data_IF_540869189516
#
_entry.id   IF_540869189516
#
_cell.length_a   1.000
_cell.length_b   1.000
_cell.length_c   1.000
_cell.angle_alpha   90.00
_cell.angle_beta   90.00
_cell.angle_gamma   90.00
#
_symmetry.space_group_name_H-M   'P 1'
#
loop_
_entity.id
_entity.type
_entity.pdbx_description
1 polymer ?
#
# COMPACT_ATOMS: atom_id res chain seq x y z
N UNK A 1 -11.28 5.18 12.43
CA UNK A 1 -11.82 6.23 11.58
C UNK A 1 -11.49 5.08 10.11
N UNK A 2 -12.56 5.05 9.48
CA UNK A 2 -13.01 3.87 8.31
C UNK A 2 -12.44 4.96 7.08
N UNK A 3 -11.62 4.15 6.28
CA UNK A 3 -11.22 4.40 4.87
C UNK A 3 -11.96 3.96 3.91
N UNK A 4 -13.13 4.61 2.88
CA UNK A 4 -13.18 3.75 1.88
C UNK A 4 -12.40 3.21 0.75
N UNK A 5 -12.36 1.71 0.58
CA UNK A 5 -11.92 1.34 -0.56
C UNK A 5 -12.35 0.73 -1.28
N UNK A 6 -12.47 1.29 -2.73
CA UNK A 6 -13.30 1.32 -4.12
C UNK A 6 -12.51 0.52 -4.68
N UNK A 7 -12.93 -0.73 -5.61
CA UNK A 7 -12.99 -1.75 -6.57
C UNK A 7 -12.15 -2.47 -5.48
N UNK A 8 -11.97 -2.53 -4.13
CA UNK A 8 -11.20 -3.55 -3.49
C UNK A 8 -10.72 -5.04 -3.99
N UNK A 9 -9.41 -5.57 -3.81
CA UNK A 9 -8.85 -6.77 -4.77
C UNK A 9 -9.54 -7.77 -4.17
N UNK A 10 -10.33 -9.17 -4.65
CA UNK A 10 -10.66 -9.85 -4.49
C UNK A 10 -10.15 -10.51 -3.21
N UNK A 11 -8.80 -10.95 -3.38
CA UNK A 11 -8.39 -11.21 -1.57
C UNK A 11 -8.73 -10.90 -0.51
N UNK A 12 -9.04 -9.78 -0.33
CA UNK A 12 -10.04 -9.15 0.77
C UNK A 12 -11.35 -9.11 0.76
N UNK A 13 -11.82 -9.69 -0.04
CA UNK A 13 -13.73 -9.92 0.04
C UNK A 13 -13.43 -11.96 0.43
N UNK A 14 -12.28 -12.74 0.52
CA UNK A 14 -12.59 -13.91 0.05
C UNK A 14 -13.47 -14.63 1.55
N UNK A 15 -14.83 -14.90 1.42
CA UNK A 15 -15.74 -15.97 2.10
C UNK A 15 -15.40 -17.16 1.88
N UNK A 16 -16.38 -18.03 3.41
CA UNK A 16 -16.24 -19.51 3.48
C UNK A 16 -17.36 -19.56 4.17
N UNK A 17 -17.56 -21.39 4.02
CA UNK A 17 -18.90 -21.55 4.75
C UNK A 17 -18.39 -23.14 5.22
N UNK A 18 -19.53 -23.98 5.58
CA UNK A 18 -19.02 -25.42 6.09
C UNK A 18 -18.55 -26.33 4.93
N UNK A 19 -18.82 -26.13 3.46
CA UNK A 19 -18.38 -26.83 2.56
C UNK A 19 -16.68 -26.31 1.70
N UNK A 20 -16.32 -25.33 2.27
CA UNK A 20 -14.73 -24.89 1.94
C UNK A 20 -14.69 -23.24 1.79
N UNK A 21 -14.18 -22.94 1.14
CA UNK A 21 -13.26 -21.25 1.39
C UNK A 21 -12.69 -21.17 0.07
N UNK A 22 -12.81 -19.73 -0.19
CA UNK A 22 -12.67 -18.67 -1.06
C UNK A 22 -10.91 -18.47 -0.20
N UNK A 23 -9.82 -18.92 -1.27
CA UNK A 23 -8.53 -18.80 -0.67
C UNK A 23 -7.66 -18.00 -1.88
N UNK A 24 -7.31 -16.62 -1.70
CA UNK A 24 -6.81 -15.82 -2.92
C UNK A 24 -5.80 -14.99 -2.90
N UNK A 25 -5.04 -14.39 -3.44
CA UNK A 25 -4.03 -13.57 -3.41
C UNK A 25 -4.39 -12.11 -4.58
N UNK A 26 -3.70 -11.62 -4.45
CA UNK A 26 -4.21 -10.27 -5.70
C UNK A 26 -2.79 -9.54 -5.23
N UNK A 27 -1.74 -8.95 -6.39
CA UNK A 27 -1.45 -7.93 -6.15
C UNK A 27 -2.09 -6.88 -7.06
N UNK A 28 -2.32 -5.75 -6.38
CA UNK A 28 -2.52 -3.98 -6.81
C UNK A 28 -2.48 -3.30 -6.95
N UNK A 29 -2.07 -1.50 -7.66
CA UNK A 29 -1.61 -0.64 -7.78
C UNK A 29 -2.68 0.10 -7.17
N UNK A 30 -2.58 0.87 -6.29
CA UNK A 30 -3.42 1.80 -5.20
C UNK A 30 -3.28 3.38 -5.63
N UNK A 31 -4.39 4.00 -5.55
CA UNK A 31 -4.12 5.35 -5.38
C UNK A 31 -5.17 6.11 -4.44
N UNK A 32 -4.92 7.06 -3.67
CA UNK A 32 -5.72 7.90 -3.39
C UNK A 32 -6.21 9.18 -3.26
N UNK A 33 -7.77 9.45 -3.26
CA UNK A 33 -8.03 10.93 -3.60
C UNK A 33 -7.80 12.16 -2.03
N UNK A 34 -8.69 13.35 -2.21
CA UNK A 34 -8.59 14.07 -1.61
C UNK A 34 -9.10 13.73 -0.21
N UNK A 35 -10.30 12.87 -0.40
CA UNK A 35 -11.17 12.00 0.90
C UNK A 35 -10.55 11.08 1.73
N UNK A 36 -9.57 10.86 1.48
CA UNK A 36 -8.61 9.98 2.00
C UNK A 36 -9.15 8.31 1.60
N UNK A 37 -9.97 8.36 0.12
CA UNK A 37 -10.58 6.74 0.00
C UNK A 37 -9.14 6.49 -1.08
N UNK A 38 -9.41 5.11 -0.71
CA UNK A 38 -8.53 4.26 -1.78
C UNK A 38 -9.22 3.69 -2.57
N UNK A 39 -8.74 3.18 -4.20
CA UNK A 39 -8.73 2.84 -5.53
C UNK A 39 -7.90 2.16 -5.47
N UNK A 40 -8.39 0.95 -6.06
CA UNK A 40 -7.49 -0.17 -6.72
C UNK A 40 -7.41 0.61 -8.23
N UNK A 41 -6.68 0.63 -8.98
CA UNK A 41 -6.67 1.22 -10.12
C UNK A 41 -6.25 0.00 -11.36
N UNK A 42 -6.01 -1.17 -10.92
CA UNK A 42 -5.65 -2.05 -11.47
C UNK A 42 -4.48 -3.09 -10.82
N UNK A 43 -4.98 -4.33 -11.21
CA UNK A 43 -4.25 -5.79 -10.45
C UNK A 43 -3.19 -6.10 -11.28
N UNK A 44 -1.88 -6.57 -11.08
CA UNK A 44 -0.79 -6.75 -11.36
C UNK A 44 -1.10 -8.34 -11.40
N UNK A 45 -1.27 -9.13 -10.20
CA UNK A 45 -2.34 -10.74 -10.32
C UNK A 45 -3.27 -10.61 -9.36
N UNK A 46 -4.27 -11.52 -9.90
CA UNK A 46 -4.93 -11.85 -9.26
C UNK A 46 -5.69 -13.40 -9.11
N UNK A 47 -5.31 -14.35 -8.51
CA UNK A 47 -5.67 -15.65 -8.04
C UNK A 47 -7.03 -16.06 -7.39
N UNK A 48 -7.78 -16.42 -7.61
CA UNK A 48 -8.55 -17.08 -6.79
C UNK A 48 -9.26 -18.43 -6.74
N UNK A 49 -9.24 -19.41 -5.34
CA UNK A 49 -9.10 -20.51 -5.55
C UNK A 49 -10.75 -20.76 -4.54
N UNK A 50 -11.48 -21.69 -4.91
CA UNK A 50 -12.59 -22.47 -3.88
C UNK A 50 -12.01 -23.97 -3.33
N UNK A 51 -11.05 -23.84 -2.02
CA UNK A 51 -10.26 -24.57 -1.43
C UNK A 51 -11.90 -25.37 -0.70
N UNK A 52 -12.64 -26.81 -1.16
CA UNK A 52 -13.22 -27.15 -0.78
C UNK A 52 -13.18 -28.14 0.50
N UNK A 53 -13.70 -28.22 1.92
CA UNK A 53 -13.29 -29.49 2.51
C UNK A 53 -13.98 -31.17 2.61
N UNK A 54 -13.23 -31.83 3.27
CA UNK A 54 -13.64 -33.32 3.24
C UNK A 54 -15.26 -33.27 3.86
N UNK A 55 -16.50 -34.12 3.14
CA UNK A 55 -17.04 -34.08 3.99
C UNK A 55 -17.73 -35.27 5.03
N UNK A 56 -16.78 -36.21 5.12
CA UNK A 56 -16.74 -36.65 6.33
C UNK A 56 -16.33 -36.47 7.72
N UNK A 57 -17.03 -36.88 8.46
CA UNK A 57 -17.10 -36.51 9.70
C UNK A 57 -15.77 -37.02 10.84
N UNK A 58 -15.26 -35.68 11.41
CA UNK A 58 -14.12 -35.48 11.89
C UNK A 58 -12.71 -35.06 10.88
N UNK A 59 -12.75 -34.85 9.63
CA UNK A 59 -12.35 -34.20 8.51
C UNK A 59 -12.41 -32.92 8.17
N UNK A 60 -13.66 -32.22 8.76
CA UNK A 60 -14.53 -31.26 8.01
C UNK A 60 -13.72 -30.04 8.13
N UNK A 61 -12.16 -29.96 8.86
CA UNK A 61 -11.54 -28.68 8.65
C UNK A 61 -9.88 -28.98 8.05
N UNK A 62 -9.89 -30.21 7.00
CA UNK A 62 -8.83 -30.83 6.33
C UNK A 62 -9.45 -29.94 4.81
N UNK A 63 -8.51 -29.76 3.57
CA UNK A 63 -9.13 -29.27 2.27
C UNK A 63 -9.04 -30.97 1.58
N UNK A 64 -9.97 -30.77 0.62
CA UNK A 64 -9.75 -32.03 -0.02
C UNK A 64 -9.57 -32.10 -1.35
N UNK A 65 -9.93 -30.78 -1.41
CA UNK A 65 -10.10 -30.03 -3.62
C UNK A 65 -10.04 -28.34 -3.72
N UNK A 66 -9.12 -28.25 -4.38
CA UNK A 66 -8.72 -26.98 -4.92
C UNK A 66 -9.18 -26.27 -6.29
N UNK A 67 -10.59 -25.60 -6.58
CA UNK A 67 -10.69 -25.19 -7.67
C UNK A 67 -10.42 -23.76 -7.84
N UNK A 68 -9.64 -23.43 -8.93
CA UNK A 68 -9.36 -22.08 -9.02
C UNK A 68 -10.27 -21.39 -9.47
N UNK A 69 -11.08 -20.21 -9.43
CA UNK A 69 -12.23 -19.79 -9.40
C UNK A 69 -11.88 -18.61 -10.55
N UNK A 70 -10.88 -17.50 -10.18
CA UNK A 70 -10.28 -17.01 -11.05
C UNK A 70 -8.43 -16.72 -10.80
N UNK A 71 -8.16 -16.16 -12.10
CA UNK A 71 -6.92 -16.39 -12.02
C UNK A 71 -6.98 -15.53 -13.51
N UNK A 72 -5.57 -14.52 -13.25
CA UNK A 72 -5.16 -13.21 -14.06
C UNK A 72 -4.14 -12.72 -13.50
N UNK A 73 -3.05 -12.92 -14.11
CA UNK A 73 -1.64 -12.46 -13.95
C UNK A 73 -0.71 -11.92 -15.25
N UNK A 74 -0.52 -10.90 -14.62
CA UNK A 74 0.50 -10.07 -15.80
C UNK A 74 2.06 -10.10 -15.30
N UNK A 75 2.37 -10.85 -14.08
CA UNK A 75 3.54 -10.92 -13.14
C UNK A 75 4.23 -11.31 -14.20
N UNK A 76 4.22 -12.19 -15.00
CA UNK A 76 5.88 -12.41 -16.22
C UNK A 76 5.54 -12.12 -17.59
N UNK A 77 4.76 -10.89 -17.54
CA UNK A 77 4.68 -10.14 -18.84
C UNK A 77 5.58 -9.01 -18.82
N UNK A 78 6.41 -8.07 -19.68
CA UNK A 78 7.07 -7.26 -19.17
C UNK A 78 6.48 -6.00 -19.70
N UNK A 79 5.41 -6.36 -21.05
CA UNK A 79 4.68 -5.12 -21.90
C UNK A 79 3.64 -4.93 -21.12
N UNK A 80 2.78 -5.83 -20.94
CA UNK A 80 1.81 -6.01 -20.35
C UNK A 80 1.74 -4.77 -18.96
N UNK A 81 2.72 -5.41 -18.28
CA UNK A 81 3.57 -4.81 -16.97
C UNK A 81 3.47 -3.09 -17.21
N UNK A 82 4.25 -2.98 -18.19
CA UNK A 82 4.21 -1.62 -18.56
C UNK A 82 3.41 -0.89 -18.63
N UNK A 83 2.47 -1.25 -19.66
CA UNK A 83 0.80 -1.04 -20.17
C UNK A 83 0.15 -0.80 -18.85
N UNK A 84 0.40 -1.57 -18.07
CA UNK A 84 -0.69 -1.31 -16.92
C UNK A 84 -0.30 -0.17 -15.84
N UNK A 85 1.10 -0.03 -15.95
CA UNK A 85 1.51 0.74 -15.01
C UNK A 85 1.20 2.43 -15.38
N UNK A 86 1.70 2.17 -16.76
CA UNK A 86 1.45 3.89 -17.79
C UNK A 86 0.09 4.11 -17.78
N UNK A 87 -0.93 2.95 -18.15
CA UNK A 87 -2.16 3.57 -17.95
C UNK A 87 -2.67 3.62 -16.61
N UNK A 88 -2.43 3.28 -15.69
CA UNK A 88 -2.94 3.27 -14.36
C UNK A 88 -2.30 5.01 -13.62
N UNK A 89 -1.30 5.31 -14.30
CA UNK A 89 -0.57 6.73 -13.92
C UNK A 89 -1.19 8.18 -14.56
N UNK A 90 -1.85 7.60 -15.82
CA UNK A 90 -2.78 8.27 -16.52
C UNK A 90 -3.94 8.61 -16.02
N UNK A 91 -4.23 7.40 -15.60
CA UNK A 91 -6.03 7.87 -15.21
C UNK A 91 -5.91 8.15 -13.55
N UNK A 92 -4.47 7.93 -12.71
CA UNK A 92 -4.25 8.75 -11.52
C UNK A 92 -4.33 10.39 -11.58
N UNK A 93 -3.60 10.59 -12.59
CA UNK A 93 -3.46 12.16 -13.16
C UNK A 93 -4.77 12.93 -13.30
N UNK A 94 -5.45 12.16 -14.26
CA UNK A 94 -6.74 12.36 -14.83
C UNK A 94 -7.94 12.70 -14.09
N UNK A 95 -8.10 11.49 -13.16
CA UNK A 95 -8.96 11.64 -12.04
C UNK A 95 -8.42 12.62 -10.07
N UNK A 96 -7.49 13.25 -10.75
CA UNK A 96 -6.84 13.97 -9.78
C UNK A 96 -6.53 13.04 -8.39
N UNK A 97 -6.17 12.69 -8.90
CA UNK A 97 -5.76 11.26 -7.52
C UNK A 97 -4.02 11.38 -7.24
N UNK A 98 -3.22 10.50 -6.02
CA UNK A 98 -2.10 10.16 -5.84
C UNK A 98 -2.00 9.16 -5.89
N UNK A 99 -0.75 8.79 -6.63
CA UNK A 99 -0.29 6.66 -6.95
C UNK A 99 0.01 6.55 -4.91
N UNK A 100 -0.76 6.15 -4.36
CA UNK A 100 -0.48 5.95 -3.13
C UNK A 100 0.27 4.63 -2.79
N UNK A 101 0.62 3.51 -3.76
CA UNK A 101 1.87 2.17 -3.17
C UNK A 101 1.34 1.20 -4.08
N UNK A 102 1.41 -0.29 -3.65
CA UNK A 102 1.50 -1.15 -4.60
C UNK A 102 0.74 -2.42 -2.91
N UNK A 103 0.10 -2.71 -2.93
CA UNK A 103 -0.64 -3.86 -2.03
C UNK A 103 -0.21 -4.95 -2.78
N UNK A 104 0.12 -5.70 -1.75
CA UNK A 104 0.08 -7.26 -1.49
C UNK A 104 -0.66 -8.51 -0.59
N UNK A 105 -1.55 -8.92 -0.95
CA UNK A 105 -2.15 -9.44 -0.53
C UNK A 105 -2.03 -11.17 -0.64
N UNK A 106 -1.71 -12.29 0.18
CA UNK A 106 -1.10 -13.70 -0.43
C UNK A 106 -2.04 -14.30 -0.18
N UNK A 107 -1.83 -15.33 -1.22
CA UNK A 107 -3.12 -16.64 -1.03
C UNK A 107 -3.06 -17.71 -0.17
N UNK A 108 -1.70 -17.65 0.51
CA UNK A 108 -0.88 -18.95 1.79
C UNK A 108 -2.24 -19.67 2.54
N UNK A 109 -3.38 -18.79 2.83
CA UNK A 109 -4.23 -18.80 4.18
C UNK A 109 -3.58 -19.31 5.47
N UNK A 110 -2.42 -18.32 5.53
CA UNK A 110 -1.27 -18.89 7.10
C UNK A 110 -0.89 -20.28 6.63
N UNK A 111 -0.59 -21.33 6.04
CA UNK A 111 -0.57 -22.37 5.48
C UNK A 111 0.88 -23.00 5.67
N UNK A 112 2.24 -21.83 5.13
CA UNK A 112 3.25 -22.29 5.27
C UNK A 112 4.21 -21.03 5.81
N UNK A 113 5.02 -21.34 6.59
CA UNK A 113 5.91 -20.65 7.66
C UNK A 113 6.96 -20.09 6.75
N UNK A 114 7.69 -20.94 5.34
CA UNK A 114 8.95 -20.42 4.91
C UNK A 114 8.30 -19.64 3.95
N UNK A 115 7.26 -19.42 3.30
CA UNK A 115 6.66 -18.45 2.47
C UNK A 115 5.47 -17.60 3.00
N UNK A 116 6.19 -17.16 4.13
CA UNK A 116 4.99 -16.20 4.87
C UNK A 116 5.92 -14.97 4.50
N UNK A 117 4.74 -14.09 3.74
CA UNK A 117 5.33 -12.37 3.39
C UNK A 117 6.35 -12.28 3.12
N UNK A 118 6.82 -11.82 4.23
CA UNK A 118 7.86 -11.36 4.66
C UNK A 118 8.55 -11.95 5.26
N UNK A 119 9.87 -12.45 4.51
CA UNK A 119 11.23 -13.29 5.11
C UNK A 119 11.90 -12.53 5.98
N UNK A 120 11.33 -11.15 6.59
CA UNK A 120 12.24 -10.73 8.15
C UNK A 120 11.01 -10.58 9.16
N UNK A 121 10.20 -10.74 8.94
CA UNK A 121 8.87 -10.76 10.05
C UNK A 121 9.18 -12.48 10.77
N UNK A 122 9.80 -12.40 11.60
CA UNK A 122 10.31 -13.65 12.48
C UNK A 122 9.13 -13.53 13.46
N UNK A 123 8.43 -13.80 13.24
CA UNK A 123 7.21 -14.87 14.21
C UNK A 123 7.18 -16.39 14.86
N UNK A 124 7.04 -15.74 16.25
CA UNK A 124 6.41 -17.78 16.57
C UNK A 124 5.75 -18.32 15.80
N UNK A 125 5.76 -19.68 15.92
CA UNK A 125 5.32 -20.59 15.64
C UNK A 125 3.86 -20.75 15.89
N UNK A 126 3.65 -20.43 17.16
CA UNK A 126 2.74 -20.67 18.23
C UNK A 126 1.23 -19.93 17.19
N UNK A 127 1.74 -18.22 17.18
CA UNK A 127 0.59 -17.25 16.54
C UNK A 127 0.49 -17.55 15.12
N UNK A 128 1.39 -18.09 14.40
CA UNK A 128 0.81 -18.37 13.23
C UNK A 128 0.11 -19.70 12.92
N UNK A 129 0.40 -20.84 14.14
CA UNK A 129 -0.56 -21.86 13.91
C UNK A 129 -2.52 -21.46 14.97
N UNK A 130 -2.30 -20.46 15.70
CA UNK A 130 -3.52 -19.75 16.11
C UNK A 130 -3.93 -19.10 14.53
N UNK A 131 -3.47 -18.16 13.97
CA UNK A 131 -3.88 -17.80 12.44
C UNK A 131 -4.81 -18.88 11.66
N UNK A 132 -4.33 -19.92 11.94
CA UNK A 132 -4.27 -20.90 10.39
C UNK A 132 -5.88 -21.53 11.52
N UNK A 133 -5.50 -22.04 12.80
CA UNK A 133 -6.79 -22.31 13.59
C UNK A 133 -7.96 -21.29 13.48
N UNK A 134 -7.56 -20.21 13.73
CA UNK A 134 -8.69 -19.11 13.64
C UNK A 134 -9.36 -18.99 12.33
N UNK A 135 -8.60 -18.81 11.38
CA UNK A 135 -8.94 -18.71 10.13
C UNK A 135 -9.96 -20.03 9.18
N UNK A 136 -9.35 -21.15 10.05
CA UNK A 136 -10.31 -22.26 10.01
C UNK A 136 -11.86 -21.93 10.46
N UNK A 137 -11.72 -21.71 11.67
CA UNK A 137 -13.32 -21.88 12.38
C UNK A 137 -14.09 -20.63 12.66
N UNK A 138 -13.76 -19.78 11.46
CA UNK A 138 -14.55 -18.83 11.60
C UNK A 138 -15.38 -18.58 10.01
N UNK A 139 -15.25 -19.69 9.47
CA UNK A 139 -16.01 -20.01 8.22
C UNK A 139 -17.39 -20.33 8.32
N UNK A 140 -17.55 -20.61 9.22
CA UNK A 140 -19.39 -20.96 9.44
C UNK A 140 -20.40 -20.05 9.53
N UNK A 141 -19.64 -18.23 9.17
CA UNK A 141 -20.80 -17.49 9.97
C UNK A 141 -20.57 -16.00 8.92
N UNK A 142 -21.64 -15.36 8.68
CA UNK A 142 -21.58 -14.11 7.80
C UNK A 142 -21.12 -12.85 8.31
N UNK A 143 -19.37 -13.03 8.81
CA UNK A 143 -18.73 -12.24 9.25
C UNK A 143 -17.86 -11.15 8.12
N UNK A 144 -17.75 -11.21 6.71
CA UNK A 144 -17.05 -11.15 5.91
C UNK A 144 -17.29 -9.27 5.59
N UNK A 145 -16.58 -8.52 5.40
CA UNK A 145 -16.62 -7.45 4.92
C UNK A 145 -17.72 -6.72 3.86
N UNK A 146 -18.98 -6.34 4.06
CA UNK A 146 -19.93 -5.64 3.36
C UNK A 146 -19.64 -5.18 2.43
N UNK A 147 -19.59 -5.88 1.01
CA UNK A 147 -19.77 -5.14 -0.34
C UNK A 147 -20.37 -4.03 -0.33
N UNK A 148 -20.02 -2.62 -0.63
CA UNK A 148 -21.49 -1.50 -0.74
C UNK A 148 -21.48 -1.62 -1.82
N UNK A 149 -22.19 -1.33 -2.93
CA UNK A 149 -22.53 -1.35 -4.35
C UNK A 149 -23.11 0.38 -4.40
N UNK A 150 -22.33 0.87 -4.74
CA UNK A 150 -23.20 2.51 -5.27
C UNK A 150 -22.84 2.86 -7.17
N UNK A 151 -23.65 2.46 -7.86
CA UNK A 151 -23.64 3.51 -9.16
C UNK A 151 -22.73 2.37 -10.12
N UNK A 152 -22.65 0.75 -9.79
CA UNK A 152 -21.80 -0.31 -10.22
C UNK A 152 -20.59 0.06 -9.92
N UNK A 153 -20.21 0.53 -9.03
CA UNK A 153 -19.02 0.67 -8.07
C UNK A 153 -18.78 -0.34 -6.81
N UNK A 154 -17.72 -1.05 -6.68
CA UNK A 154 -17.91 -1.82 -5.22
C UNK A 154 -16.91 -1.36 -4.37
N UNK A 155 -17.18 -0.71 -3.05
CA UNK A 155 -16.47 -0.39 -2.11
C UNK A 155 -16.86 -0.95 -0.58
N UNK A 156 -15.86 -0.88 -0.38
CA UNK A 156 -15.43 -1.59 1.69
C UNK A 156 -15.20 -0.57 2.31
N UNK A 157 -15.45 -0.91 3.48
CA UNK A 157 -15.02 -0.13 4.29
C UNK A 157 -13.22 -1.06 5.24
N UNK A 158 -12.52 0.27 5.22
CA UNK A 158 -10.89 -0.91 6.04
C UNK A 158 -10.58 -0.20 7.35
N UNK A 159 -9.92 -0.45 7.96
CA UNK A 159 -9.15 0.17 8.95
C UNK A 159 -8.29 -0.65 9.53
N UNK A 160 -6.88 0.69 9.21
CA UNK A 160 -5.59 0.40 10.00
C UNK A 160 -5.79 0.00 11.15
N UNK A 161 -5.28 -0.45 12.31
CA UNK A 161 -5.21 -1.00 13.17
C UNK A 161 -3.50 -1.27 13.57
N UNK A 162 -3.05 -0.95 14.73
CA UNK A 162 -1.62 -0.61 15.21
C UNK A 162 -0.67 0.52 15.41
N UNK A 163 0.52 0.30 16.34
CA UNK A 163 1.26 1.47 16.93
C UNK A 163 1.64 2.89 16.05
N UNK A 164 1.92 2.46 14.79
CA UNK A 164 2.21 3.13 13.97
C UNK A 164 1.38 2.85 12.56
N UNK A 165 -0.02 2.64 12.65
CA UNK A 165 -1.18 3.12 12.04
C UNK A 165 -1.34 4.33 10.87
N UNK A 166 -0.59 5.58 11.76
CA UNK A 166 -0.79 6.81 11.28
C UNK A 166 0.19 6.19 9.87
N UNK A 167 0.79 5.82 9.81
CA UNK A 167 1.95 5.40 8.45
C UNK A 167 1.36 5.13 7.19
N UNK A 168 0.17 4.51 7.19
CA UNK A 168 -0.44 3.95 6.34
C UNK A 168 -1.69 4.78 6.25
N UNK A 169 -2.37 4.99 7.15
CA UNK A 169 -3.48 6.16 7.47
C UNK A 169 -2.81 7.63 7.38
N UNK A 170 -2.28 7.80 6.66
CA UNK A 170 -2.32 9.54 6.14
C UNK A 170 -3.19 10.28 5.66
N UNK A 171 -3.28 11.27 6.88
CA UNK A 171 -3.97 12.06 6.72
C UNK A 171 -3.65 13.69 6.30
N UNK A 172 -4.85 14.45 5.65
CA UNK A 172 -4.45 15.61 4.88
C UNK A 172 -6.31 16.30 4.89
N UNK A 173 -6.36 17.59 4.58
CA UNK A 173 -7.36 18.08 4.33
C UNK A 173 -7.40 18.54 3.70
N UNK A 174 -6.57 18.27 2.25
CA UNK A 174 -6.43 18.11 1.15
C UNK A 174 -5.98 17.66 0.26
N UNK A 175 -5.49 17.46 -1.02
CA UNK A 175 -4.46 16.36 -1.87
C UNK A 175 -2.83 16.56 -1.66
N UNK A 176 -2.84 17.89 -1.67
CA UNK A 176 -1.57 18.65 -1.42
C UNK A 176 -0.61 18.04 0.13
N UNK A 177 -1.35 18.26 0.98
CA UNK A 177 -1.16 17.54 2.13
C UNK A 177 -0.65 16.14 2.37
N UNK A 178 -1.37 15.77 1.70
CA UNK A 178 -1.48 13.74 1.27
C UNK A 178 0.03 13.79 0.25
N UNK A 179 -0.02 14.43 -0.68
CA UNK A 179 1.67 14.11 -1.76
C UNK A 179 2.78 14.96 -1.21
N UNK A 180 2.64 16.01 0.28
CA UNK A 180 3.90 16.21 0.37
C UNK A 180 4.48 15.73 1.26
N UNK A 181 3.61 14.21 1.55
CA UNK A 181 4.02 13.24 3.13
C UNK A 181 4.36 12.32 1.67
N UNK A 182 3.60 11.79 0.79
CA UNK A 182 3.59 10.36 -0.04
C UNK A 182 4.98 10.29 -1.10
N UNK A 183 5.10 11.84 -1.62
CA UNK A 183 6.28 11.73 -2.64
C UNK A 183 7.51 11.63 -2.40
N UNK A 184 8.06 11.77 -0.75
CA UNK A 184 8.72 11.23 0.34
C UNK A 184 9.17 9.80 0.51
N UNK A 185 7.60 9.61 0.73
CA UNK A 185 7.80 7.89 1.05
C UNK A 185 8.22 7.33 0.65
N UNK A 186 8.78 5.93 1.50
CA UNK A 186 9.41 4.52 0.76
C UNK A 186 9.24 3.58 2.16
N UNK A 187 9.69 2.58 2.06
CA UNK A 187 8.89 1.34 2.67
C UNK A 187 8.27 0.41 2.72
N UNK A 188 7.69 -0.27 3.63
CA UNK A 188 6.47 -1.05 3.74
C UNK A 188 5.91 -1.42 5.61
N UNK A 189 4.38 -1.97 4.87
CA UNK A 189 3.82 -2.21 5.90
C UNK A 189 3.20 -3.50 5.73
N UNK A 190 3.65 -4.06 6.85
CA UNK A 190 2.84 -5.78 6.86
C UNK A 190 2.15 -6.28 7.75
N UNK A 191 1.19 -7.20 7.83
CA UNK A 191 0.30 -7.91 9.02
C UNK A 191 -0.72 -8.97 8.50
N UNK A 192 -1.72 -8.95 8.67
CA UNK A 192 -3.02 -9.32 8.77
C UNK A 192 -4.02 -8.81 8.50
N UNK A 193 -5.53 -9.47 7.52
CA UNK A 193 -6.09 -8.63 7.10
C UNK A 193 -7.31 -9.70 8.01
N UNK A 194 -7.81 -9.13 8.88
CA UNK A 194 -9.29 -9.51 9.84
C UNK A 194 -10.49 -9.05 9.37
N UNK A 195 -11.42 -9.65 9.27
CA UNK A 195 -12.69 -9.11 9.55
C UNK A 195 -13.16 -9.12 10.82
N UNK A 196 -14.55 -7.91 11.20
CA UNK A 196 -14.54 -7.88 12.52
C UNK A 196 -15.99 -6.81 12.13
N UNK A 197 -16.87 -7.24 12.16
CA UNK A 197 -18.29 -6.17 12.22
C UNK A 197 -18.68 -5.72 10.88
N UNK A 198 -18.76 -6.65 9.38
CA UNK A 198 -18.68 -5.44 8.33
C UNK A 198 -17.17 -5.03 7.97
N UNK A 199 -16.40 -4.77 8.28
CA UNK A 199 -15.41 -4.10 8.19
C UNK A 199 -14.15 -4.79 7.91
N UNK A 200 -13.07 -4.49 6.86
CA UNK A 200 -11.96 -5.09 7.08
C UNK A 200 -10.64 -4.34 7.51
N UNK A 201 -10.37 -4.84 9.05
CA UNK A 201 -8.98 -4.52 9.68
C UNK A 201 -8.01 -4.95 9.29
N UNK A 202 -6.91 -4.08 8.86
CA UNK A 202 -5.83 -4.09 8.56
C UNK A 202 -5.04 -4.09 10.03
N UNK A 203 -4.41 -5.07 10.74
CA UNK A 203 -3.53 -5.34 12.09
C UNK A 203 -1.64 -5.34 11.32
N UNK A 204 -1.50 -4.03 11.41
CA UNK A 204 -0.26 -4.05 10.98
C UNK A 204 0.63 -4.85 12.34
N UNK A 205 1.32 -5.36 11.96
CA UNK A 205 2.23 -6.28 12.92
C UNK A 205 4.07 -5.82 12.61
N UNK A 206 4.23 -4.99 11.61
CA UNK A 206 5.89 -4.80 11.03
C UNK A 206 5.51 -3.15 10.44
N UNK A 207 6.36 -2.49 10.36
CA UNK A 207 6.70 -1.53 9.37
C UNK A 207 8.10 -0.74 9.27
N UNK A 208 8.55 -0.69 7.81
CA UNK A 208 9.83 0.55 7.78
C UNK A 208 9.95 1.68 7.12
N UNK A 209 7.97 2.20 7.51
CA UNK A 209 7.97 3.57 6.40
C UNK A 209 8.68 5.04 7.00
N UNK A 210 9.24 4.69 5.94
CA UNK A 210 10.05 6.57 6.21
C UNK A 210 9.42 7.55 5.62
N UNK A 211 9.20 8.91 5.55
CA UNK A 211 8.75 9.91 4.68
C UNK A 211 9.73 10.71 4.30
N UNK A 212 10.77 10.43 4.32
CA UNK A 212 11.94 11.21 4.29
C UNK A 212 12.99 9.83 3.29
N UNK A 213 13.56 10.72 2.31
CA UNK A 213 14.54 9.93 1.27
C UNK A 213 15.95 9.46 1.56
N UNK A 214 16.60 9.83 2.66
CA UNK A 214 17.85 9.77 3.46
C UNK A 214 17.46 9.29 4.39
N UNK A 215 16.02 8.85 5.03
CA UNK A 215 15.97 8.33 6.52
C UNK A 215 15.71 6.38 5.99
N UNK A 216 16.46 5.85 6.90
CA UNK A 216 16.74 4.48 6.50
C UNK A 216 16.03 3.78 7.99
N UNK A 217 14.81 3.43 8.44
CA UNK A 217 14.15 2.83 9.14
C UNK A 217 14.27 0.60 9.44
N UNK A 218 15.09 0.96 10.61
CA UNK A 218 14.95 -0.80 10.99
C UNK A 218 13.43 -1.14 11.06
N UNK A 219 13.04 -2.37 10.73
CA UNK A 219 12.02 -3.13 11.18
C UNK A 219 12.12 -3.43 12.42
N UNK A 220 10.76 -3.15 12.97
CA UNK A 220 10.50 -3.48 14.43
C UNK A 220 9.17 -4.36 14.47
N UNK A 221 8.70 -5.17 15.70
CA UNK A 221 7.78 -5.41 15.47
C UNK A 221 7.06 -5.74 16.31
N UNK A 222 5.59 -5.34 16.31
CA UNK A 222 4.82 -4.78 16.90
C UNK A 222 3.71 -5.72 18.04
N UNK A 223 4.64 -5.83 19.43
CA UNK A 223 3.86 -6.83 20.06
C UNK A 223 3.03 -6.87 20.35
N UNK A 224 2.53 -5.20 21.07
CA UNK A 224 1.34 -5.04 21.47
C UNK A 224 0.09 -5.36 20.43
N UNK A 225 0.02 -4.91 18.93
CA UNK A 225 -0.56 -5.20 18.32
C UNK A 225 -0.91 -7.32 18.11
N UNK A 226 0.18 -7.15 18.15
CA UNK A 226 0.05 -8.90 18.30
C UNK A 226 -0.81 -9.27 19.18
N UNK A 227 -0.63 -8.98 20.39
CA UNK A 227 -1.28 -9.43 21.49
C UNK A 227 -2.82 -9.13 21.31
N UNK A 228 -3.04 -7.93 20.76
CA UNK A 228 -4.50 -7.70 20.17
C UNK A 228 -4.91 -9.10 19.42
N UNK A 229 -4.78 -8.75 18.22
CA UNK A 229 -4.91 -9.95 17.90
C UNK A 229 -4.87 -11.31 18.09
N UNK A 230 -4.33 -11.74 18.77
CA UNK A 230 -4.32 -13.31 19.73
C UNK A 230 -5.54 -13.17 20.45
N UNK A 231 -5.49 -12.11 21.35
CA UNK A 231 -6.88 -11.83 22.22
C UNK A 231 -8.19 -11.47 21.30
N UNK A 232 -8.17 -11.12 20.18
CA UNK A 232 -9.60 -11.07 19.18
C UNK A 232 -9.97 -12.19 19.26
N UNK A 233 -8.73 -12.98 18.31
CA UNK A 233 -9.00 -14.26 17.64
C UNK A 233 -9.59 -15.07 18.69
N UNK A 234 -8.94 -15.15 20.44
CA UNK A 234 -9.48 -16.29 21.30
C UNK A 234 -10.54 -15.96 21.56
N UNK A 235 -10.90 -14.70 21.78
CA UNK A 235 -12.58 -14.29 21.94
C UNK A 235 -13.44 -14.24 20.79
N UNK A 236 -13.03 -15.21 19.46
CA UNK A 236 -13.67 -15.20 18.41
C UNK A 236 -14.50 -13.76 17.83
N UNK A 237 -13.55 -12.69 17.85
CA UNK A 237 -13.91 -11.32 17.32
C UNK A 237 -13.50 -10.81 16.32
N UNK A 238 -12.35 -11.24 16.04
CA UNK A 238 -11.26 -11.24 15.01
C UNK A 238 -11.31 -11.68 13.99
N UNK A 239 -11.47 -12.78 12.97
CA UNK A 239 -11.57 -13.30 11.94
C UNK A 239 -10.36 -13.38 10.92
N UNK A 240 -9.07 -13.99 10.98
CA UNK A 240 -8.44 -13.38 9.85
C UNK A 240 -8.72 -13.85 8.59
N UNK A 241 -8.07 -13.16 7.32
CA UNK A 241 -9.13 -13.46 6.07
C UNK A 241 -7.13 -14.26 5.52
N UNK A 242 -6.48 -12.99 5.34
CA UNK A 242 -5.19 -13.02 4.50
C UNK A 242 -4.10 -12.13 5.11
N UNK A 243 -2.68 -12.70 5.17
CA UNK A 243 -1.56 -11.46 4.77
C UNK A 243 -1.83 -10.40 3.81
N UNK A 244 -1.58 -8.98 4.36
CA UNK A 244 -1.13 -8.40 3.49
C UNK A 244 0.01 -7.83 3.59
N UNK A 245 0.91 -6.89 2.50
CA UNK A 245 2.12 -6.35 2.49
C UNK A 245 1.75 -4.71 1.45
N UNK A 246 1.69 -3.73 2.00
CA UNK A 246 1.90 -2.49 1.45
C UNK A 246 2.65 -1.45 1.86
N UNK A 247 3.79 -1.56 -0.18
CA UNK A 247 4.90 -0.73 -0.62
C UNK A 247 4.45 0.67 -0.85
N UNK A 248 4.90 1.98 0.60
CA UNK A 248 4.34 3.11 -0.13
C UNK A 248 5.05 3.94 -0.99
N UNK A 249 4.21 4.76 -1.58
CA UNK A 249 4.91 5.96 -2.44
C UNK A 249 5.22 5.13 -3.97
N UNK A 250 5.38 6.13 -5.11
CA UNK A 250 5.76 5.53 -6.64
C UNK A 250 6.98 4.71 -6.11
N UNK A 251 7.69 4.69 -5.61
CA UNK A 251 9.09 3.85 -5.33
C UNK A 251 8.78 2.46 -5.09
N UNK A 252 7.29 2.15 -4.36
CA UNK A 252 6.95 0.92 -4.49
C UNK A 252 6.69 0.03 -5.92
N UNK A 253 6.74 0.89 -7.13
CA UNK A 253 7.44 -0.15 -8.17
C UNK A 253 8.66 -0.60 -8.41
N UNK A 254 9.55 -0.52 -7.81
CA UNK A 254 10.38 -0.78 -7.67
C UNK A 254 10.90 -2.03 -7.15
N UNK A 255 10.18 -2.51 -6.29
CA UNK A 255 9.81 -4.01 -5.90
C UNK A 255 8.58 -4.78 -6.73
N UNK A 256 8.16 -4.53 -7.73
CA UNK A 256 7.70 -4.98 -8.99
C UNK A 256 8.58 -6.84 -9.43
N UNK A 257 8.34 -7.60 -9.88
CA UNK A 257 9.36 -8.62 -9.87
C UNK A 257 10.43 -8.42 -11.66
N UNK A 258 9.43 -7.63 -12.19
CA UNK A 258 9.76 -7.37 -13.66
C UNK A 258 10.59 -5.88 -13.50
N UNK A 259 10.48 -5.37 -12.68
CA UNK A 259 11.59 -3.70 -12.30
C UNK A 259 12.67 -3.54 -13.61
N UNK A 260 13.72 -4.60 -13.05
CA UNK A 260 14.91 -4.45 -13.26
C UNK A 260 14.68 -4.46 -14.90
N UNK A 261 13.46 -5.18 -15.65
CA UNK A 261 13.44 -5.56 -16.98
C UNK A 261 13.09 -4.17 -18.24
N UNK A 262 11.58 -3.75 -16.76
CA UNK A 262 11.29 -2.02 -17.16
C UNK A 262 11.44 -1.09 -17.15
N UNK A 263 12.57 -0.95 -15.83
CA UNK A 263 13.11 0.80 -15.39
C UNK A 263 13.55 1.42 -16.59
N UNK A 264 14.12 1.24 -17.24
CA UNK A 264 14.23 1.53 -19.07
C UNK A 264 13.57 1.97 -19.99
N UNK A 265 12.16 1.56 -19.62
CA UNK A 265 11.41 1.32 -20.85
C UNK A 265 10.81 2.99 -20.82
N UNK A 266 10.92 3.26 -22.38
CA UNK A 266 10.52 4.74 -22.51
C UNK A 266 9.06 5.24 -22.30
N UNK A 267 7.80 4.49 -22.76
CA UNK A 267 7.21 5.06 -22.52
C UNK A 267 6.06 4.73 -20.93
N UNK A 268 7.12 4.02 -20.19
CA UNK A 268 6.80 4.33 -18.43
C UNK A 268 7.35 5.33 -17.81
N UNK A 269 8.97 5.61 -18.50
CA UNK A 269 9.48 7.04 -18.01
C UNK A 269 9.13 7.86 -18.70
N UNK A 270 8.14 7.82 -19.52
CA UNK A 270 7.64 9.06 -20.23
C UNK A 270 6.67 9.59 -19.43
N UNK A 271 5.77 8.29 -18.99
CA UNK A 271 4.75 8.75 -17.98
C UNK A 271 4.91 8.70 -16.49
N UNK A 272 5.90 7.98 -15.87
CA UNK A 272 6.24 8.87 -14.57
C UNK A 272 6.80 10.38 -14.76
N UNK A 273 7.85 10.83 -15.93
CA UNK A 273 7.87 12.17 -15.89
C UNK A 273 6.35 13.24 -16.05
N UNK A 274 5.22 12.77 -16.71
CA UNK A 274 4.12 13.38 -16.30
C UNK A 274 3.62 13.49 -15.28
N UNK A 275 3.78 12.63 -14.70
CA UNK A 275 3.45 11.96 -13.17
C UNK A 275 4.38 12.94 -12.19
N UNK A 276 5.77 12.99 -12.57
CA UNK A 276 6.50 13.77 -11.45
C UNK A 276 6.36 15.31 -11.66
N UNK A 277 5.89 16.40 -13.11
CA UNK A 277 5.22 17.06 -13.15
C UNK A 277 3.69 18.07 -12.40
N UNK A 278 2.92 16.16 -12.90
CA UNK A 278 1.91 16.67 -11.87
C UNK A 278 1.99 16.93 -10.20
N UNK A 279 2.47 15.82 -9.77
CA UNK A 279 2.84 15.89 -8.18
C UNK A 279 3.84 17.61 -7.69
N UNK A 280 5.02 18.20 -8.59
CA UNK A 280 5.23 18.82 -8.79
C UNK A 280 4.47 20.33 -8.45
N UNK A 281 3.27 20.30 -9.42
CA UNK A 281 2.31 21.02 -9.27
C UNK A 281 1.45 21.18 -8.08
N UNK A 282 1.61 20.00 -7.66
CA UNK A 282 0.69 20.16 -6.15
C UNK A 282 1.07 20.56 -5.11
N UNK A 283 2.49 20.18 -5.30
CA UNK A 283 3.85 20.77 -4.23
C UNK A 283 3.83 22.28 -4.07
N UNK A 284 3.80 23.00 -5.48
CA UNK A 284 4.00 24.18 -5.96
C UNK A 284 2.54 25.18 -5.17
N UNK A 285 1.80 24.53 -5.92
CA UNK A 285 0.41 25.11 -4.68
C UNK A 285 -0.03 24.94 -3.57
N UNK A 286 0.47 24.03 -2.66
CA UNK A 286 0.50 24.15 -1.30
C UNK A 286 1.32 24.87 -0.36
N UNK A 287 2.54 25.80 -1.53
CA UNK A 287 3.94 26.54 -0.86
C UNK A 287 3.47 27.74 -1.27
N UNK A 288 3.38 27.65 -2.67
CA UNK A 288 3.21 29.31 -3.20
C UNK A 288 2.64 30.50 -1.93
N UNK A 289 0.96 29.72 -1.69
CA UNK A 289 0.39 31.37 -0.96
C UNK A 289 1.84 31.27 0.25
N UNK A 290 2.11 30.40 1.31
CA UNK A 290 3.29 30.53 2.08
C UNK A 290 4.37 31.75 1.97
N UNK A 291 5.00 31.12 0.32
CA UNK A 291 5.84 32.03 0.15
C UNK A 291 5.81 33.87 -0.28
N UNK A 292 4.34 33.54 -1.14
CA UNK A 292 3.88 34.98 -1.09
C UNK A 292 3.77 35.60 -0.11
N UNK A 293 3.01 35.14 0.82
CA UNK A 293 2.68 35.79 2.40
C UNK A 293 3.91 35.88 3.29
N UNK A 294 5.36 35.57 3.06
CA UNK A 294 6.03 35.73 3.66
C UNK A 294 7.41 36.34 2.48
N UNK A 295 7.11 37.07 1.35
CA UNK A 295 7.87 37.28 0.56
C UNK A 295 9.50 36.87 0.37
N UNK A 296 9.55 35.74 0.61
CA UNK A 296 10.06 34.79 0.05
C UNK A 296 10.73 34.89 -1.12
N UNK A 297 11.65 35.05 -1.75
CA UNK A 297 11.82 35.19 -3.64
C UNK A 297 11.14 36.15 -3.95
N UNK A 298 10.63 37.11 -3.92
CA UNK A 298 10.16 38.17 -4.62
C UNK A 298 11.12 39.21 -4.89
N UNK A 299 12.57 38.97 -4.05
CA UNK A 299 13.63 40.41 -4.24
C UNK A 299 14.53 39.58 -3.50
N UNK A 300 15.34 38.05 -4.32
CA UNK A 300 16.49 37.77 -4.31
C UNK A 300 17.86 38.08 -3.78
N UNK A 301 17.71 39.72 -4.47
CA UNK A 301 18.76 40.30 -3.96
C UNK A 301 18.65 41.16 -2.52
N UNK A 302 17.51 41.61 -2.36
CA UNK A 302 17.23 42.41 -0.82
C UNK A 302 16.91 41.44 0.01
N UNK A 303 16.78 39.79 -0.05
CA UNK A 303 16.50 38.91 0.74
C UNK A 303 18.11 38.46 1.08
N UNK A 304 19.06 38.41 0.13
CA UNK A 304 20.24 37.85 0.00
C UNK A 304 21.08 38.90 0.98
N UNK A 305 20.30 40.11 0.87
CA UNK A 305 21.49 41.36 1.54
C UNK A 305 20.83 41.67 2.76
N UNK A 306 19.75 40.82 2.92
CA UNK A 306 18.96 41.10 4.95
C UNK A 306 19.59 39.95 5.53
N UNK A 307 20.00 38.24 5.07
CA UNK A 307 20.36 37.62 5.29
C UNK A 307 22.08 38.01 6.17
N UNK A 308 22.25 37.20 7.44
CA UNK A 308 23.53 37.15 8.28
C UNK A 308 24.61 36.47 7.43
N UNK A 309 26.01 37.12 7.47
CA UNK A 309 26.79 36.82 6.58
C UNK A 309 27.28 34.77 6.65
N UNK A 310 26.83 34.37 7.71
CA UNK A 310 26.87 32.89 7.70
C UNK A 310 26.27 32.46 6.70
N UNK A 311 24.97 32.73 7.19
CA UNK A 311 23.59 32.63 6.08
C UNK A 311 23.80 32.89 4.81
N UNK A 312 24.56 34.05 4.20
CA UNK A 312 25.12 34.22 2.99
C UNK A 312 25.82 32.75 2.16
N UNK A 313 27.12 32.73 3.21
CA UNK A 313 27.49 32.17 3.16
C UNK A 313 27.44 30.56 3.02
N UNK A 314 26.40 30.07 3.47
CA UNK A 314 25.63 28.68 3.20
C UNK A 314 24.69 28.43 1.98
N UNK A 315 24.09 29.79 1.76
CA UNK A 315 23.48 30.08 0.44
C UNK A 315 24.06 29.97 -1.14
N UNK A 316 25.23 30.38 -0.77
CA UNK A 316 25.73 30.50 -2.10
C UNK A 316 26.49 29.67 -2.02
N UNK A 317 27.07 28.47 -1.16
CA UNK A 317 27.87 27.32 -1.42
C UNK A 317 26.49 26.06 -1.89
N UNK A 318 25.35 26.15 -0.98
CA UNK A 318 23.91 25.41 -1.70
C UNK A 318 23.84 25.67 -3.38
N UNK A 319 23.58 27.38 -3.69
CA UNK A 319 23.57 27.13 -5.01
C UNK A 319 24.70 26.61 -5.79
N UNK A 320 26.18 26.75 -5.38
CA UNK A 320 27.14 26.53 -6.52
C UNK A 320 27.11 24.94 -6.65
N UNK A 321 26.62 24.14 -5.50
CA UNK A 321 26.53 22.98 -5.54
C UNK A 321 25.28 22.04 -6.21
N UNK A 322 24.24 23.17 -6.45
CA UNK A 322 23.08 23.39 -7.13
C UNK A 322 23.48 23.13 -8.30
N UNK A 323 24.46 23.99 -8.79
CA UNK A 323 24.98 24.20 -10.50
C UNK A 323 25.59 23.11 -10.83
N UNK A 324 26.41 22.87 -9.51
CA UNK A 324 27.71 21.56 -9.87
C UNK A 324 26.46 20.45 -10.53
N UNK A 325 25.61 20.17 -9.48
CA UNK A 325 24.39 18.90 -9.79
C UNK A 325 24.28 19.08 -11.16
N UNK A 326 23.16 20.28 -11.76
CA UNK A 326 22.10 20.28 -12.78
C UNK A 326 23.98 19.72 -13.79
N UNK A 327 24.50 20.93 -13.84
CA UNK A 327 25.46 20.98 -15.07
C UNK A 327 26.16 19.71 -14.76
N UNK A 328 26.57 18.60 -13.88
CA UNK A 328 26.70 17.28 -14.63
C UNK A 328 25.61 16.02 -15.15
N UNK A 329 24.36 16.36 -14.47
CA UNK A 329 23.54 15.64 -15.05
C UNK A 329 22.43 16.33 -16.14
N UNK A 330 23.05 17.06 -16.93
CA UNK A 330 22.65 17.67 -18.21
C UNK A 330 23.61 18.72 -19.13
N UNK A 331 25.30 17.87 -18.47
CA UNK A 331 26.27 17.80 -19.96
C UNK A 331 25.85 16.74 -20.75
N UNK A 332 25.80 16.81 -22.05
CA UNK A 332 25.81 15.82 -23.01
C UNK A 332 26.96 14.57 -22.86
#
# INVERSE_FOLDING_TARGET
MSIEFFNPPSAILASGTKKGVEIGGSKSIISIDANHNFFNEGNIYTEMSWAAFYEEEGLEDQIDTFMTTEFDSIREDPDALVDIIVKTIYQIINNRKIFYGVADFEVDAFLDEKHTVIPELKLDYSIINKLLEAHKRSREKELFPKILEEKGVNKIKIEFQGTKKNNLHIKGSQLEDLINKLRLAKGFAVGIVCTSRNVANLYIMSDNIVFSKDEIAEMYIDEENIKIIEYGIKKKLLVPISWFRIDIGIRSLETLELWDQIKENSELNKALSHYERYINALVYKKFKPMAESQKIGIDLEEDFYNMTPKERKKALRDMEKAIEVLNKEYAD
#
